data_IF_891944002773
#
_entry.id   IF_891944002773
#
_cell.length_a   1.000
_cell.length_b   1.000
_cell.length_c   1.000
_cell.angle_alpha   90.00
_cell.angle_beta   90.00
_cell.angle_gamma   90.00
#
_symmetry.space_group_name_H-M   'P 1'
#
loop_
_entity.id
_entity.type
_entity.pdbx_description
1 polymer ?
#
# COMPACT_ATOMS: atom_id res chain seq x y z
N UNK A 1 25.44 5.44 3.63
CA UNK A 1 24.76 5.77 3.33
C UNK A 1 23.42 5.27 3.29
N UNK A 2 23.29 4.25 4.70
CA UNK A 2 21.94 4.29 5.55
C UNK A 2 21.09 5.08 5.47
N UNK A 3 21.38 6.59 5.46
CA UNK A 3 20.92 7.69 5.61
C UNK A 3 20.39 8.19 4.63
N UNK A 4 20.89 8.05 3.30
CA UNK A 4 20.29 8.57 1.98
C UNK A 4 19.33 7.97 1.88
N UNK A 5 19.46 6.30 1.58
CA UNK A 5 18.32 5.60 1.29
C UNK A 5 17.33 5.75 2.24
N UNK A 6 17.19 5.94 3.67
CA UNK A 6 16.00 5.84 4.34
C UNK A 6 15.38 7.63 3.79
N UNK A 7 15.80 8.62 3.44
CA UNK A 7 15.39 9.64 3.16
C UNK A 7 14.65 9.45 1.84
N UNK A 8 15.44 9.38 0.73
CA UNK A 8 14.42 8.83 -0.49
C UNK A 8 13.34 7.68 -0.32
N UNK A 9 13.62 6.77 0.34
CA UNK A 9 12.21 6.11 0.44
C UNK A 9 11.16 6.56 1.36
N UNK A 10 11.47 7.88 2.35
CA UNK A 10 10.05 8.15 3.06
C UNK A 10 9.35 8.68 2.17
N UNK A 11 9.57 9.71 1.01
CA UNK A 11 8.84 9.96 0.23
C UNK A 11 8.22 9.15 -0.67
N UNK A 12 9.06 8.63 -1.46
CA UNK A 12 8.70 7.21 -2.65
C UNK A 12 7.68 5.92 -2.17
N UNK A 13 7.92 6.16 -0.50
CA UNK A 13 6.93 4.55 0.14
C UNK A 13 5.56 5.35 0.01
N UNK A 14 5.49 6.68 0.64
CA UNK A 14 4.19 7.10 0.60
C UNK A 14 3.66 7.69 -0.76
N UNK A 15 4.08 7.71 -1.67
CA UNK A 15 3.86 8.17 -3.13
C UNK A 15 3.23 6.43 -4.05
N UNK A 16 4.16 5.48 -3.08
CA UNK A 16 3.67 4.69 -4.02
C UNK A 16 2.33 3.67 -3.04
N UNK A 17 1.74 3.90 -1.74
CA UNK A 17 1.17 3.87 -0.70
C UNK A 17 -0.18 4.16 -1.39
N UNK A 18 0.23 5.62 -2.12
CA UNK A 18 -0.98 5.93 -2.74
C UNK A 18 -1.52 5.78 -3.69
N UNK A 19 -0.83 5.42 -4.86
CA UNK A 19 -1.02 4.69 -5.66
C UNK A 19 -2.07 3.16 -5.48
N UNK A 20 -1.76 2.74 -4.66
CA UNK A 20 -2.24 1.40 -4.32
C UNK A 20 -3.89 1.75 -3.75
N UNK A 21 -4.50 3.10 -3.31
CA UNK A 21 -5.58 3.65 -3.29
C UNK A 21 -6.43 3.69 -4.47
N UNK A 22 -5.59 4.43 -5.60
CA UNK A 22 -6.52 4.57 -6.90
C UNK A 22 -6.43 3.01 -7.86
N UNK A 23 -5.71 1.90 -7.54
CA UNK A 23 -5.44 0.72 -8.11
C UNK A 23 -6.89 -0.14 -7.22
N UNK A 24 -6.65 0.03 -5.84
CA UNK A 24 -8.05 -0.67 -5.25
C UNK A 24 -9.67 -0.38 -5.66
N UNK A 25 -9.37 1.20 -5.57
CA UNK A 25 -10.54 1.98 -6.37
C UNK A 25 -11.33 1.36 -7.80
N UNK A 26 -10.16 1.79 -8.86
CA UNK A 26 -10.12 0.90 -10.37
C UNK A 26 -10.90 -0.68 -10.06
N UNK A 27 -10.34 -1.42 -8.97
CA UNK A 27 -10.73 -2.91 -8.96
C UNK A 27 -11.84 -2.46 -8.23
N UNK A 28 -12.04 -1.81 -7.94
CA UNK A 28 -13.58 -1.88 -7.33
C UNK A 28 -14.62 -1.78 -8.55
N UNK A 29 -14.92 -0.90 -9.43
CA UNK A 29 -15.04 -0.29 -10.11
C UNK A 29 -15.02 -1.50 -11.14
N UNK A 30 -14.28 -2.29 -11.77
CA UNK A 30 -14.57 -3.40 -12.58
C UNK A 30 -15.24 -4.41 -12.05
N UNK A 31 -14.98 -4.73 -10.62
CA UNK A 31 -16.05 -5.21 -10.05
C UNK A 31 -17.49 -5.10 -10.36
N UNK A 32 -17.92 -3.68 -10.25
CA UNK A 32 -19.37 -3.36 -10.23
C UNK A 32 -19.88 -3.12 -11.76
N UNK A 33 -19.14 -3.13 -12.51
CA UNK A 33 -18.97 -3.25 -14.29
C UNK A 33 -19.69 -4.55 -14.31
N UNK A 34 -18.58 -5.15 -13.88
CA UNK A 34 -18.81 -7.04 -14.13
C UNK A 34 -20.50 -7.70 -13.46
N UNK A 35 -20.93 -6.99 -12.18
CA UNK A 35 -21.93 -6.99 -11.16
C UNK A 35 -22.97 -6.49 -12.58
N UNK A 36 -22.77 -5.13 -13.12
CA UNK A 36 -23.66 -4.63 -14.17
C UNK A 36 -24.18 -5.05 -15.34
N UNK A 37 -23.05 -6.40 -15.82
CA UNK A 37 -22.86 -7.15 -17.24
C UNK A 37 -23.96 -8.43 -16.52
N UNK A 38 -23.33 -8.88 -15.33
CA UNK A 38 -24.26 -10.12 -14.98
C UNK A 38 -25.58 -9.71 -15.20
N UNK A 39 -26.21 -8.74 -14.45
CA UNK A 39 -27.55 -8.57 -14.60
C UNK A 39 -28.08 -8.28 -16.25
N UNK A 40 -27.66 -7.91 -16.90
CA UNK A 40 -27.72 -7.87 -18.42
C UNK A 40 -27.86 -9.00 -19.23
N UNK A 41 -26.50 -9.99 -18.53
CA UNK A 41 -26.74 -11.36 -19.22
C UNK A 41 -27.76 -12.04 -18.90
N UNK A 42 -28.14 -11.99 -17.06
CA UNK A 42 -29.41 -12.32 -17.01
C UNK A 42 -31.22 -12.20 -17.97
N UNK A 43 -31.24 -10.78 -18.11
CA UNK A 43 -31.89 -10.56 -19.42
C UNK A 43 -32.09 -11.41 -20.74
N UNK A 44 -30.68 -10.87 -21.13
CA UNK A 44 -30.58 -11.27 -22.23
C UNK A 44 -30.41 -12.66 -22.75
N UNK A 45 -29.53 -13.55 -22.12
CA UNK A 45 -29.58 -14.80 -22.46
C UNK A 45 -30.46 -15.90 -21.03
N UNK A 46 -30.80 -16.92 -21.46
CA UNK A 46 -31.19 -17.99 -21.16
C UNK A 46 -30.39 -19.63 -21.17
N UNK A 47 -30.76 -20.06 -19.77
CA UNK A 47 -30.27 -22.03 -19.91
C UNK A 47 -29.13 -21.70 -19.45
N UNK A 48 -28.27 -22.93 -20.40
CA UNK A 48 -26.54 -23.21 -19.97
C UNK A 48 -26.16 -21.74 -20.58
N UNK A 49 -26.21 -21.22 -21.41
CA UNK A 49 -25.26 -20.20 -21.96
C UNK A 49 -25.70 -19.50 -20.91
N UNK A 50 -26.57 -18.88 -20.33
CA UNK A 50 -26.35 -17.89 -19.30
C UNK A 50 -25.50 -18.59 -18.41
N UNK A 51 -26.02 -19.63 -17.61
CA UNK A 51 -25.31 -20.51 -16.53
C UNK A 51 -23.41 -20.07 -16.67
N UNK A 52 -23.27 -20.56 -17.77
CA UNK A 52 -21.93 -20.60 -18.18
C UNK A 52 -21.23 -18.95 -18.23
N UNK A 53 -22.01 -18.36 -18.70
CA UNK A 53 -21.42 -16.83 -18.92
C UNK A 53 -21.01 -15.95 -17.51
N UNK A 54 -21.96 -16.79 -16.39
CA UNK A 54 -22.35 -16.03 -15.08
C UNK A 54 -21.14 -16.84 -14.68
N UNK A 55 -20.81 -17.79 -14.38
CA UNK A 55 -19.71 -18.63 -13.76
C UNK A 55 -18.51 -17.82 -14.26
N UNK A 56 -18.32 -17.88 -15.46
CA UNK A 56 -16.98 -16.62 -16.19
C UNK A 56 -17.07 -15.63 -15.13
N UNK A 57 -18.27 -14.68 -15.00
CA UNK A 57 -18.24 -13.49 -14.45
C UNK A 57 -17.95 -13.38 -13.04
N UNK A 58 -18.79 -14.27 -11.95
CA UNK A 58 -18.21 -15.03 -11.10
C UNK A 58 -17.23 -15.15 -10.80
N UNK A 59 -16.36 -16.04 -11.28
CA UNK A 59 -14.69 -16.20 -11.36
C UNK A 59 -13.70 -14.78 -11.70
N UNK A 60 -14.21 -14.05 -12.07
CA UNK A 60 -13.47 -12.65 -12.27
C UNK A 60 -14.11 -11.65 -11.06
N UNK A 61 -14.81 -11.53 -10.67
CA UNK A 61 -15.24 -10.69 -9.70
C UNK A 61 -14.49 -11.13 -8.84
N UNK A 62 -14.27 -12.54 -8.40
CA UNK A 62 -13.96 -13.64 -7.33
C UNK A 62 -11.81 -13.24 -7.05
N UNK A 63 -11.72 -12.84 -8.34
CA UNK A 63 -10.00 -12.69 -8.89
C UNK A 63 -9.80 -11.13 -8.17
N UNK A 64 -10.81 -10.24 -8.87
CA UNK A 64 -10.53 -8.75 -8.59
C UNK A 64 -10.84 -8.76 -7.32
N UNK A 65 -11.89 -9.48 -6.17
CA UNK A 65 -12.01 -9.24 -4.81
C UNK A 65 -10.59 -9.86 -4.16
N UNK A 66 -10.03 -10.56 -4.72
CA UNK A 66 -8.61 -11.51 -4.52
C UNK A 66 -7.55 -9.99 -4.30
N UNK A 67 -7.75 -9.67 -5.74
CA UNK A 67 -6.46 -8.76 -5.96
C UNK A 67 -7.28 -7.03 -4.81
N UNK A 68 -8.20 -6.46 -4.77
CA UNK A 68 -8.41 -5.47 -4.29
C UNK A 68 -7.53 -5.88 -2.61
N UNK A 69 -7.51 -7.12 -1.55
CA UNK A 69 -7.08 -7.68 -0.63
C UNK A 69 -5.82 -7.61 -0.64
N UNK A 70 -5.08 -8.43 -1.93
CA UNK A 70 -3.80 -8.28 -2.08
C UNK A 70 -3.40 -6.55 -2.37
N UNK A 71 -3.83 -5.54 -2.89
CA UNK A 71 -3.50 -4.23 -2.76
C UNK A 71 -3.78 -3.64 -1.83
N UNK A 72 -4.40 -4.19 -0.71
CA UNK A 72 -4.34 -3.38 0.73
C UNK A 72 -3.73 -4.25 1.55
N UNK A 73 -3.15 -5.61 1.29
CA UNK A 73 -1.83 -5.96 1.84
C UNK A 73 -0.58 -5.46 1.43
N UNK A 74 -0.72 -5.00 0.72
CA UNK A 74 0.53 -4.18 0.05
C UNK A 74 0.73 -2.45 0.12
N UNK A 75 -0.41 -2.34 0.46
CA UNK A 75 -0.75 -0.75 1.48
C UNK A 75 -0.13 -0.89 2.53
N UNK A 76 -0.54 -1.52 3.21
CA UNK A 76 -0.39 -1.96 4.79
C UNK A 76 1.05 -1.65 4.98
N UNK A 77 1.71 -2.32 4.00
CA UNK A 77 3.35 -3.18 4.25
C UNK A 77 3.74 -2.12 4.07
N UNK A 78 3.53 -1.12 2.89
CA UNK A 78 4.19 0.20 2.84
C UNK A 78 3.90 1.12 3.57
N UNK A 79 2.85 0.93 4.25
CA UNK A 79 2.55 2.32 5.41
C UNK A 79 3.27 1.94 7.01
N UNK A 80 3.71 0.55 6.76
CA UNK A 80 4.46 0.18 7.95
C UNK A 80 5.76 0.32 7.70
N UNK A 81 6.20 0.20 6.22
CA UNK A 81 7.88 0.53 6.02
C UNK A 81 7.65 2.10 6.28
N UNK A 82 7.28 2.53 6.18
CA UNK A 82 6.84 4.05 6.26
C UNK A 82 7.33 4.51 7.81
N UNK A 83 6.19 3.72 8.35
CA UNK A 83 6.83 4.20 10.07
C UNK A 83 7.86 3.71 10.56
N UNK A 84 8.71 2.61 9.94
CA UNK A 84 9.86 2.17 10.60
C UNK A 84 10.91 2.69 9.95
N UNK A 85 11.03 3.52 8.65
CA UNK A 85 11.58 4.65 8.27
C UNK A 85 11.88 5.82 9.24
N UNK A 86 10.60 6.42 9.51
CA UNK A 86 10.49 7.19 10.80
C UNK A 86 10.96 7.30 11.52
N UNK A 87 10.69 5.63 12.42
CA UNK A 87 11.14 5.81 13.49
C UNK A 87 12.93 5.36 13.56
N UNK A 88 13.61 4.88 12.73
CA UNK A 88 15.15 5.00 12.23
C UNK A 88 15.57 6.63 12.61
N UNK A 89 14.96 7.66 11.64
CA UNK A 89 15.29 8.81 11.67
C UNK A 89 15.21 9.42 12.98
N UNK A 90 14.02 9.17 13.68
CA UNK A 90 14.16 9.73 15.11
C UNK A 90 15.05 8.91 16.28
N UNK A 91 15.38 7.81 15.66
CA UNK A 91 16.28 6.96 16.35
C UNK A 91 18.10 7.95 16.08
N UNK A 92 18.56 7.80 15.14
CA UNK A 92 19.26 8.85 14.60
C UNK A 92 19.82 9.78 14.86
N UNK A 93 18.29 10.79 15.36
CA UNK A 93 18.21 11.89 15.85
C UNK A 93 18.83 11.83 17.33
N UNK A 94 18.19 11.24 17.99
CA UNK A 94 18.55 10.91 19.31
C UNK A 94 19.79 10.97 19.19
N UNK A 95 20.44 10.04 18.67
CA UNK A 95 21.65 9.54 19.10
C UNK A 95 22.88 10.85 18.53
N UNK A 96 22.63 11.37 17.68
CA UNK A 96 23.61 12.56 17.25
C UNK A 96 23.25 13.67 18.43
N UNK A 97 22.03 14.09 18.87
CA UNK A 97 22.22 14.89 19.77
C UNK A 97 22.81 13.87 21.19
N UNK A 98 22.33 13.35 21.11
CA UNK A 98 23.31 12.73 22.81
C UNK A 98 25.38 13.21 22.25
N UNK A 99 25.32 12.40 21.01
CA UNK A 99 26.91 12.90 21.02
C UNK A 99 27.35 14.62 21.17
N UNK A 100 26.63 15.15 20.60
CA UNK A 100 27.09 16.04 20.57
C UNK A 100 26.89 16.64 22.06
N UNK A 101 25.60 16.14 23.40
CA UNK A 101 25.81 16.70 24.37
C UNK A 101 26.77 16.46 25.37
N UNK A 102 27.05 15.08 25.05
CA UNK A 102 28.37 14.55 25.04
C UNK A 102 29.82 15.28 25.62
N UNK A 103 29.95 15.43 23.95
CA UNK A 103 31.53 16.26 23.28
C UNK A 103 31.06 17.57 24.09
N UNK A 104 30.08 18.04 23.96
CA UNK A 104 29.67 19.76 24.57
C UNK A 104 30.56 19.55 26.13
N UNK A 105 30.17 18.68 26.91
CA UNK A 105 30.33 18.17 28.07
C UNK A 105 31.94 18.10 28.44
N UNK A 106 32.38 17.08 27.51
CA UNK A 106 33.80 16.61 27.90
C UNK A 106 34.89 17.83 27.32
N UNK A 107 34.03 19.31 26.48
CA UNK A 107 34.81 20.50 26.53
C UNK A 107 34.89 21.50 27.62
N UNK A 108 33.51 21.18 27.89
CA UNK A 108 33.28 22.28 29.33
C UNK A 108 34.34 21.83 31.03
N UNK A 109 34.56 20.11 30.78
CA UNK A 109 35.32 19.52 31.62
C UNK A 109 36.93 19.71 31.36
N UNK A 110 37.63 20.12 30.44
CA UNK A 110 38.85 20.55 29.71
C UNK A 110 38.98 21.90 30.34
N UNK A 111 37.74 23.36 30.60
CA UNK A 111 38.14 24.49 30.91
C UNK A 111 38.07 24.08 32.33
#
# INVERSE_FOLDING_TARGET
MVLEVVDISKSEIKNEALKYVTYKRETENIINELSGIRIRVNTAFQGKTRDEINESINLLINRCNNLSEDLQSIKTSLENLQEDVLQEERRQERIRKEKEEEQRRKEREKQ
#
